data_IF_031795539786
#
_entry.id   IF_031795539786
#
_cell.length_a   1.000
_cell.length_b   1.000
_cell.length_c   1.000
_cell.angle_alpha   90.00
_cell.angle_beta   90.00
_cell.angle_gamma   90.00
#
_symmetry.space_group_name_H-M   'P 1'
#
loop_
_entity.id
_entity.type
_entity.pdbx_description
1 polymer ?
#
# COMPACT_ATOMS: atom_id res chain seq x y z
N UNK A 1 -1.93 43.34 15.63
CA UNK A 1 -2.27 42.14 15.08
C UNK A 1 -1.65 40.97 15.33
N UNK A 2 -1.91 40.21 16.81
CA UNK A 2 -0.67 39.26 17.26
C UNK A 2 -0.82 38.17 16.23
N UNK A 3 -0.46 37.46 15.12
CA UNK A 3 -0.55 36.12 14.74
C UNK A 3 -0.14 34.91 16.07
N UNK A 4 -2.17 34.46 15.89
CA UNK A 4 -1.88 33.04 16.56
C UNK A 4 -0.62 32.05 15.54
N UNK A 5 0.13 31.47 16.14
CA UNK A 5 1.24 30.53 15.59
C UNK A 5 -0.01 29.48 15.80
N UNK A 6 -0.62 28.60 14.88
CA UNK A 6 -1.08 28.18 15.08
C UNK A 6 0.13 26.43 15.35
N UNK A 7 -0.65 25.82 15.94
CA UNK A 7 0.68 24.45 16.33
C UNK A 7 0.39 23.94 14.73
N UNK A 8 2.11 23.26 14.68
CA UNK A 8 2.11 22.30 13.46
C UNK A 8 2.27 21.04 13.57
N UNK A 9 2.11 19.83 14.05
CA UNK A 9 2.37 18.58 14.19
C UNK A 9 2.43 17.65 12.59
N UNK A 10 3.63 17.66 12.67
CA UNK A 10 4.59 16.92 11.39
C UNK A 10 4.22 15.66 11.64
N UNK A 11 3.90 15.05 10.37
CA UNK A 11 4.05 13.81 10.30
C UNK A 11 4.73 12.89 9.02
N UNK A 12 6.02 12.43 9.30
CA UNK A 12 6.14 11.79 8.15
C UNK A 12 5.71 10.63 7.58
N UNK A 13 4.99 11.77 6.12
CA UNK A 13 4.54 10.57 4.66
C UNK A 13 4.85 10.12 3.94
N UNK A 14 4.47 8.70 3.44
CA UNK A 14 4.87 8.47 2.40
C UNK A 14 3.93 7.66 1.26
N UNK A 15 3.85 8.01 -0.05
CA UNK A 15 2.85 7.70 -0.71
C UNK A 15 3.19 6.86 -1.89
N UNK A 16 2.76 4.84 -2.29
CA UNK A 16 3.22 4.16 -3.17
C UNK A 16 2.24 3.53 -3.71
N UNK A 17 2.23 3.12 -4.59
CA UNK A 17 0.85 1.91 -5.49
C UNK A 17 1.55 0.65 -5.07
N UNK A 18 0.50 -0.61 -4.33
CA UNK A 18 0.70 -1.43 -4.01
C UNK A 18 0.84 -2.16 -5.08
N UNK A 19 0.79 -1.95 -7.07
CA UNK A 19 1.39 -2.57 -7.66
C UNK A 19 2.01 -1.44 -8.41
N UNK A 20 2.56 -1.80 -9.55
CA UNK A 20 2.88 -0.84 -10.73
C UNK A 20 1.64 -0.99 -12.19
N UNK A 21 0.86 -2.28 -11.77
CA UNK A 21 -0.68 -2.55 -12.49
C UNK A 21 -1.41 -2.23 -11.63
N UNK A 22 -2.52 -1.57 -12.77
CA UNK A 22 -3.90 -1.43 -11.53
C UNK A 22 -4.74 -2.04 -13.46
N UNK A 23 -5.71 -3.43 -12.51
CA UNK A 23 -5.94 -4.41 -13.74
C UNK A 23 -7.59 -3.65 -13.55
N UNK A 24 -8.48 -2.94 -14.11
CA UNK A 24 -9.33 -2.42 -14.52
C UNK A 24 -10.45 -4.02 -14.20
N UNK A 25 -10.23 -4.75 -14.57
CA UNK A 25 -11.07 -6.19 -14.16
C UNK A 25 -11.35 -6.45 -13.18
N UNK A 26 -10.58 -5.72 -12.36
CA UNK A 26 -10.55 -6.31 -10.61
C UNK A 26 -9.72 -7.66 -10.43
N UNK A 27 -9.77 -8.26 -11.26
CA UNK A 27 -8.89 -9.79 -10.75
C UNK A 27 -7.13 -9.46 -9.93
N UNK A 28 -6.54 -8.67 -10.41
CA UNK A 28 -5.73 -7.97 -9.11
C UNK A 28 -5.98 -7.07 -8.17
N UNK A 29 -6.18 -6.92 -7.20
CA UNK A 29 -6.47 -6.04 -5.94
C UNK A 29 -5.76 -5.01 -5.86
N UNK A 30 -5.98 -3.42 -6.21
CA UNK A 30 -5.20 -2.45 -6.38
C UNK A 30 -5.01 -1.95 -5.46
N UNK A 31 -4.39 -0.67 -5.17
CA UNK A 31 -4.50 0.03 -3.89
C UNK A 31 -3.41 1.25 -3.99
N UNK A 32 -3.63 2.34 -3.14
CA UNK A 32 -2.78 3.33 -2.88
C UNK A 32 -2.16 3.45 -1.28
N UNK A 33 -1.10 3.30 -1.24
CA UNK A 33 -0.35 2.96 0.72
C UNK A 33 0.04 4.44 0.65
N UNK A 34 -0.49 4.60 1.75
CA UNK A 34 0.34 5.79 2.72
C UNK A 34 1.32 5.18 4.10
N UNK A 35 1.81 5.53 3.77
CA UNK A 35 2.77 5.23 5.13
C UNK A 35 2.87 6.42 6.15
N UNK A 36 2.51 6.44 7.28
CA UNK A 36 2.45 7.35 8.50
C UNK A 36 3.37 7.34 9.20
N UNK A 37 4.04 7.99 9.77
CA UNK A 37 5.17 7.74 11.31
C UNK A 37 5.06 9.73 12.06
N UNK A 38 4.59 9.43 12.99
CA UNK A 38 5.29 10.50 14.04
C UNK A 38 6.86 10.56 14.29
N UNK A 39 7.31 11.45 13.28
CA UNK A 39 8.87 11.56 13.54
C UNK A 39 9.28 12.76 13.96
N UNK A 40 9.10 13.65 14.13
CA UNK A 40 8.98 15.39 14.75
C UNK A 40 10.15 14.94 16.11
N UNK A 41 11.24 15.83 16.14
CA UNK A 41 11.86 15.57 17.51
C UNK A 41 11.41 17.02 18.14
N UNK A 42 10.31 17.95 18.09
CA UNK A 42 9.35 18.56 18.64
C UNK A 42 8.17 17.97 19.35
N UNK A 43 7.69 16.71 18.73
CA UNK A 43 6.82 15.89 19.03
C UNK A 43 7.34 15.24 20.45
N UNK A 44 6.94 15.61 21.40
CA UNK A 44 6.82 15.04 22.93
C UNK A 44 5.81 14.29 23.62
N UNK A 45 4.81 13.96 22.77
CA UNK A 45 3.37 13.79 23.20
C UNK A 45 3.93 12.13 23.22
N UNK A 46 3.29 11.63 24.36
CA UNK A 46 3.64 10.10 24.69
C UNK A 46 2.58 9.41 24.07
N UNK A 47 1.70 10.15 24.42
CA UNK A 47 0.20 9.00 23.87
C UNK A 47 0.16 8.47 21.93
N UNK A 48 -0.41 7.78 21.52
CA UNK A 48 -0.74 7.56 20.45
C UNK A 48 -1.68 8.59 19.75
N UNK A 49 -1.28 8.80 18.61
CA UNK A 49 -2.20 9.88 18.01
C UNK A 49 -3.09 9.09 17.18
N UNK A 50 -4.38 9.21 17.20
CA UNK A 50 -5.78 8.52 16.20
C UNK A 50 -6.42 9.65 15.35
N UNK A 51 -6.07 9.63 14.10
CA UNK A 51 -6.72 10.57 13.11
C UNK A 51 -7.94 9.76 12.37
N UNK A 52 -8.83 10.69 11.83
CA UNK A 52 -10.02 10.19 11.49
C UNK A 52 -9.27 10.33 9.44
N UNK A 53 -9.92 10.00 8.67
CA UNK A 53 -9.00 9.60 7.46
C UNK A 53 -10.14 10.47 6.71
N UNK A 54 -11.37 10.17 6.79
CA UNK A 54 -12.55 11.11 6.12
C UNK A 54 -12.26 12.64 5.65
N UNK A 55 -12.48 13.05 4.34
CA UNK A 55 -12.13 14.60 3.92
C UNK A 55 -10.51 14.39 3.99
N UNK A 56 -9.49 13.65 3.99
CA UNK A 56 -8.38 14.02 3.78
C UNK A 56 -7.69 13.13 2.72
N UNK A 57 -6.37 13.78 2.91
CA UNK A 57 -5.43 13.54 1.86
C UNK A 57 -5.50 11.63 2.12
N UNK A 58 -5.64 11.14 3.14
CA UNK A 58 -5.87 9.71 3.16
C UNK A 58 -7.66 9.16 2.59
N UNK A 59 -8.16 9.92 1.82
CA UNK A 59 -9.20 9.73 1.34
C UNK A 59 -9.06 10.17 0.06
N UNK A 60 -8.69 9.23 -1.12
CA UNK A 60 -8.13 9.63 -2.14
C UNK A 60 -9.05 10.30 -3.37
N UNK A 61 -10.45 10.06 -3.66
CA UNK A 61 -11.13 10.86 -4.22
C UNK A 61 -11.42 12.22 -3.66
N UNK A 62 -11.47 12.14 -2.76
CA UNK A 62 -11.81 13.21 -1.84
C UNK A 62 -10.17 14.56 -1.96
N UNK A 63 -9.32 13.79 -1.78
CA UNK A 63 -8.01 14.54 -1.71
C UNK A 63 -7.55 14.90 -3.42
N UNK A 64 -7.72 13.81 -4.32
CA UNK A 64 -7.84 14.60 -5.92
C UNK A 64 -8.65 15.78 -5.71
N UNK A 65 -10.39 15.51 -5.77
CA UNK A 65 -11.23 16.62 -5.86
C UNK A 65 -10.83 18.09 -5.55
N UNK A 66 -10.29 17.99 -4.01
CA UNK A 66 -9.86 19.42 -3.34
C UNK A 66 -8.74 19.98 -3.07
N UNK A 67 -7.40 19.14 -3.88
CA UNK A 67 -6.08 19.35 -4.43
C UNK A 67 -5.46 19.04 -3.50
N UNK A 68 -5.68 18.19 -2.38
CA UNK A 68 -4.57 17.20 -1.32
C UNK A 68 -3.54 16.71 -2.12
N UNK A 69 -3.99 16.11 -3.05
CA UNK A 69 -3.47 15.27 -3.63
C UNK A 69 -3.27 15.68 -5.66
N UNK A 70 -2.57 15.04 -6.17
CA UNK A 70 -2.12 15.62 -7.55
C UNK A 70 -2.31 14.26 -8.52
N UNK A 71 -2.83 14.41 -9.69
CA UNK A 71 -3.58 13.14 -10.36
C UNK A 71 -2.59 13.37 -11.96
N UNK A 72 -1.58 12.64 -12.10
CA UNK A 72 -0.88 13.53 -13.54
C UNK A 72 -0.96 11.92 -14.32
N UNK A 73 -1.43 12.26 -15.48
CA UNK A 73 -1.00 11.10 -16.51
C UNK A 73 -0.52 11.24 -18.02
N UNK A 74 0.68 10.21 -17.86
CA UNK A 74 1.64 10.13 -19.11
C UNK A 74 1.19 9.16 -20.12
N UNK A 75 0.77 9.66 -21.13
CA UNK A 75 0.43 9.06 -22.32
C UNK A 75 1.17 8.65 -23.10
N UNK A 76 1.23 7.60 -23.29
CA UNK A 76 2.06 6.26 -24.15
C UNK A 76 3.13 7.33 -25.50
N UNK A 77 2.07 8.14 -26.02
CA UNK A 77 2.49 8.57 -27.48
C UNK A 77 3.64 10.17 -26.80
N UNK A 78 3.14 10.66 -26.30
CA UNK A 78 3.64 12.01 -26.53
C UNK A 78 4.43 12.32 -24.73
N UNK A 79 4.71 11.52 -23.83
CA UNK A 79 5.46 11.79 -22.73
C UNK A 79 4.88 12.91 -22.14
N UNK A 80 4.55 13.75 -22.04
CA UNK A 80 3.82 15.20 -21.65
C UNK A 80 2.99 14.64 -20.26
N UNK A 81 3.10 14.97 -19.09
CA UNK A 81 2.24 14.85 -18.17
C UNK A 81 1.18 16.16 -18.00
N UNK A 82 0.09 15.09 -18.34
CA UNK A 82 -1.04 16.70 -18.20
C UNK A 82 -1.77 16.11 -17.11
N UNK A 83 -2.51 17.30 -16.87
CA UNK A 83 -3.40 16.98 -15.16
C UNK A 83 -4.50 16.78 -15.52
N UNK A 84 -4.98 15.62 -14.97
CA UNK A 84 -6.36 14.78 -15.51
C UNK A 84 -7.50 15.38 -14.94
N UNK A 85 -8.35 15.56 -15.56
CA UNK A 85 -9.88 16.04 -15.57
C UNK A 85 -10.22 15.14 -14.27
N UNK A 86 -10.80 15.74 -13.12
CA UNK A 86 -11.39 15.28 -11.74
C UNK A 86 -12.66 15.92 -11.46
N UNK A 87 -13.33 16.23 -12.49
CA UNK A 87 -14.80 17.09 -12.50
C UNK A 87 -15.55 15.62 -12.22
N UNK A 88 -15.13 14.52 -12.31
CA UNK A 88 -16.10 13.33 -12.54
C UNK A 88 -15.95 12.30 -11.38
N UNK A 89 -15.04 13.23 -10.47
CA UNK A 89 -14.69 12.41 -8.73
C UNK A 89 -15.92 13.36 -7.92
N UNK A 90 -17.12 12.75 -7.85
CA UNK A 90 -18.07 13.39 -7.08
C UNK A 90 -17.56 13.40 -5.92
N UNK A 91 -17.92 14.50 -4.31
CA UNK A 91 -18.05 14.28 -3.44
C UNK A 91 -18.92 13.82 -2.24
N UNK A 92 -19.00 12.13 -2.74
CA UNK A 92 -19.61 11.75 -1.56
C UNK A 92 -18.67 11.74 -0.56
N UNK A 93 -19.72 12.38 0.72
CA UNK A 93 -19.23 12.14 1.59
C UNK A 93 -18.44 10.69 2.31
N UNK A 94 -17.16 9.92 2.46
CA UNK A 94 -17.24 8.68 2.39
C UNK A 94 -17.66 8.53 3.92
N UNK A 95 -18.84 8.24 4.59
CA UNK A 95 -19.32 7.72 5.46
C UNK A 95 -18.50 6.58 6.45
N UNK A 96 -17.44 6.25 6.33
CA UNK A 96 -16.60 5.20 6.69
C UNK A 96 -15.85 6.56 8.01
N UNK A 97 -16.36 6.50 9.24
CA UNK A 97 -15.49 6.62 10.24
C UNK A 97 -14.09 6.04 10.43
N UNK A 98 -13.56 5.61 9.17
CA UNK A 98 -12.06 5.14 9.39
C UNK A 98 -10.77 6.01 9.90
N UNK A 99 -10.20 5.35 10.84
CA UNK A 99 -9.42 5.66 11.93
C UNK A 99 -8.21 4.98 11.86
N UNK A 100 -6.89 5.74 11.73
CA UNK A 100 -5.72 5.09 11.61
C UNK A 100 -4.67 5.82 13.22
N UNK A 101 -4.24 4.77 13.77
CA UNK A 101 -3.17 4.84 15.12
C UNK A 101 -1.97 5.12 14.92
N UNK A 102 -1.28 6.19 14.90
CA UNK A 102 -0.55 6.28 14.83
C UNK A 102 0.63 6.44 16.37
N UNK A 103 1.50 5.91 16.62
CA UNK A 103 2.35 5.29 17.61
C UNK A 103 3.16 6.67 18.09
N UNK A 104 3.18 6.99 19.49
CA UNK A 104 4.20 7.80 19.86
C UNK A 104 5.96 7.68 19.26
N UNK A 105 6.17 9.03 19.31
CA UNK A 105 7.87 8.72 18.94
C UNK A 105 8.65 8.50 20.73
N UNK A 106 7.80 8.69 21.83
CA UNK A 106 8.17 8.81 23.17
C UNK A 106 8.87 7.98 23.14
N UNK A 107 9.70 7.52 23.74
CA UNK A 107 10.23 5.94 23.78
C UNK A 107 10.51 4.92 23.24
N UNK A 108 10.15 5.13 21.85
CA UNK A 108 10.50 4.04 20.91
C UNK A 108 12.54 3.73 20.76
N UNK A 109 12.32 2.56 21.19
CA UNK A 109 13.74 2.03 20.98
C UNK A 109 14.49 1.30 19.53
N UNK A 110 13.32 1.34 18.37
CA UNK A 110 13.51 0.91 17.10
C UNK A 110 13.85 2.10 16.35
N UNK A 111 14.40 2.01 14.99
CA UNK A 111 14.73 3.09 14.06
C UNK A 111 13.03 3.12 13.74
N UNK A 112 12.63 4.57 13.45
CA UNK A 112 11.27 5.14 13.09
C UNK A 112 11.01 4.71 12.11
N UNK A 113 11.67 4.09 11.14
CA UNK A 113 11.11 3.64 9.48
C UNK A 113 10.48 1.97 10.40
N UNK A 114 10.80 1.56 11.05
CA UNK A 114 9.75 0.32 11.59
C UNK A 114 8.82 0.78 12.07
N UNK A 115 8.45 1.81 12.76
CA UNK A 115 6.80 2.62 13.17
C UNK A 115 5.99 3.11 12.36
N UNK A 116 6.11 2.45 11.17
CA UNK A 116 5.43 3.26 10.06
C UNK A 116 4.57 2.82 9.95
N UNK A 117 2.63 2.89 10.52
CA UNK A 117 1.37 3.17 10.38
C UNK A 117 1.41 2.79 8.46
N UNK A 118 0.65 1.93 8.05
CA UNK A 118 0.54 1.55 6.69
C UNK A 118 -0.98 1.85 6.57
N UNK A 119 -1.72 2.40 5.63
CA UNK A 119 -3.03 2.93 5.48
C UNK A 119 -2.68 2.50 4.18
N UNK A 120 -3.94 1.32 3.55
CA UNK A 120 -4.32 1.20 2.32
C UNK A 120 -5.59 2.06 1.74
N UNK A 121 -5.51 2.44 1.23
CA UNK A 121 -7.09 2.82 0.32
C UNK A 121 -7.19 1.81 -0.78
N UNK A 122 -8.27 1.00 -1.00
CA UNK A 122 -8.50 0.22 -1.91
C UNK A 122 -8.81 0.43 -2.89
N UNK A 123 -8.62 0.74 -4.68
CA UNK A 123 -9.90 1.13 -5.31
C UNK A 123 -10.07 0.20 -6.10
N UNK A 124 -11.34 0.33 -6.03
CA UNK A 124 -12.18 -0.49 -6.45
C UNK A 124 -13.01 -0.25 -8.12
N UNK A 125 -12.47 -1.35 -9.13
CA UNK A 125 -12.80 -1.04 -10.10
C UNK A 125 -13.91 -0.53 -10.60
N UNK A 126 -15.03 -1.14 -10.03
CA UNK A 126 -16.67 -0.08 -9.96
C UNK A 126 -16.36 1.02 -9.79
N UNK A 127 -15.63 2.21 -9.07
CA UNK A 127 -15.33 3.31 -8.36
C UNK A 127 -15.11 4.40 -9.26
N UNK A 128 -15.68 5.23 -9.09
CA UNK A 128 -15.75 7.07 -9.70
C UNK A 128 -14.56 7.42 -9.98
N UNK A 129 -13.17 6.78 -8.86
CA UNK A 129 -12.13 7.10 -9.12
C UNK A 129 -11.23 6.09 -10.21
N UNK A 130 -12.07 4.41 -10.05
CA UNK A 130 -11.73 3.84 -11.57
C UNK A 130 -11.68 4.55 -12.70
N UNK A 131 -12.81 5.26 -12.87
CA UNK A 131 -13.42 5.95 -13.88
C UNK A 131 -12.83 7.27 -15.01
N UNK A 132 -11.76 7.86 -14.04
CA UNK A 132 -10.80 8.71 -14.36
C UNK A 132 -9.27 8.06 -15.15
N UNK A 133 -9.08 6.75 -14.87
CA UNK A 133 -8.08 5.92 -15.48
C UNK A 133 -8.23 5.20 -16.78
N UNK A 134 -7.81 5.85 -17.96
CA UNK A 134 -7.86 5.10 -18.93
C UNK A 134 -6.99 4.02 -19.40
N UNK A 135 -7.27 3.19 -20.19
CA UNK A 135 -6.61 2.00 -20.21
C UNK A 135 -5.45 2.64 -20.78
N UNK A 136 -4.52 1.67 -20.93
CA UNK A 136 -3.17 1.37 -21.03
C UNK A 136 -2.12 2.81 -20.96
N UNK A 137 -2.84 4.16 -20.27
CA UNK A 137 -2.30 4.68 -19.74
C UNK A 137 -1.42 5.03 -18.38
N UNK A 138 -0.20 5.72 -17.93
CA UNK A 138 0.70 5.66 -17.13
C UNK A 138 0.07 6.56 -15.81
N UNK A 139 -0.55 6.43 -14.83
CA UNK A 139 -0.78 7.51 -13.78
C UNK A 139 0.42 7.67 -12.65
N UNK A 140 0.06 8.98 -12.49
CA UNK A 140 0.88 9.24 -11.08
C UNK A 140 0.25 9.97 -9.59
N UNK A 141 0.04 9.87 -8.58
CA UNK A 141 -0.32 10.32 -7.68
C UNK A 141 0.74 10.80 -6.61
N UNK A 142 0.30 11.58 -6.11
CA UNK A 142 1.36 12.19 -4.92
C UNK A 142 0.53 13.31 -4.32
N UNK A 143 1.08 13.84 -3.00
CA UNK A 143 0.85 14.93 -2.54
C UNK A 143 0.99 16.10 -3.19
N UNK A 144 -0.03 16.93 -3.21
CA UNK A 144 -0.25 18.41 -3.30
C UNK A 144 0.88 19.11 -2.95
N UNK A 145 0.38 19.40 -1.63
CA UNK A 145 1.83 20.28 -0.77
C UNK A 145 2.05 19.48 0.69
N UNK A 146 2.16 20.28 1.32
CA UNK A 146 2.43 19.44 3.14
C UNK A 146 1.24 19.44 3.61
N UNK A 147 0.25 19.87 3.75
CA UNK A 147 -0.90 19.80 4.19
C UNK A 147 -1.69 18.35 4.07
N UNK A 148 -2.16 17.25 4.96
CA UNK A 148 -2.69 16.49 5.10
C UNK A 148 -3.93 16.19 4.90
N UNK A 149 -4.68 17.85 5.38
CA UNK A 149 -6.34 18.16 5.14
C UNK A 149 -6.94 17.35 6.49
N UNK A 150 -6.14 16.68 7.09
CA UNK A 150 -7.09 16.30 8.00
C UNK A 150 -7.99 17.18 9.48
N UNK A 151 -9.48 16.95 9.15
CA UNK A 151 -9.80 17.67 9.80
C UNK A 151 -10.35 17.41 11.64
N UNK A 152 -9.77 15.67 11.76
CA UNK A 152 -10.42 15.20 12.81
C UNK A 152 -9.14 14.69 13.39
N UNK A 153 -8.65 14.59 14.72
CA UNK A 153 -7.49 14.17 14.98
C UNK A 153 -7.64 14.20 16.81
N UNK A 154 -7.30 12.99 17.73
CA UNK A 154 -6.95 13.20 18.88
C UNK A 154 -6.09 12.27 19.61
N UNK A 155 -5.41 12.57 20.72
CA UNK A 155 -4.72 11.53 21.30
C UNK A 155 -5.12 10.77 22.30
N UNK A 156 -4.76 9.20 21.98
CA UNK A 156 -5.13 8.19 22.58
C UNK A 156 -5.19 8.22 24.20
N UNK A 157 -6.49 8.13 24.79
CA UNK A 157 -6.87 8.03 26.69
C UNK A 157 -7.57 9.74 26.78
N UNK A 158 -7.84 10.46 25.57
CA UNK A 158 -8.59 11.69 25.52
C UNK A 158 -9.96 10.90 25.59
N UNK A 159 -11.05 10.90 26.62
CA UNK A 159 -12.32 10.77 26.81
C UNK A 159 -13.19 12.41 26.27
N UNK A 160 -13.23 12.86 25.05
CA UNK A 160 -14.55 13.85 24.54
C UNK A 160 -15.14 13.17 24.51
N UNK A 161 -16.61 13.87 25.22
CA UNK A 161 -17.35 13.47 24.82
C UNK A 161 -18.34 13.96 23.33
N UNK A 162 -17.35 15.02 23.22
CA UNK A 162 -17.50 15.93 21.86
C UNK A 162 -16.56 15.42 20.95
N UNK A 163 -16.64 15.07 19.31
CA UNK A 163 -16.04 14.83 18.51
C UNK A 163 -15.54 16.48 18.06
N UNK A 164 -15.55 17.69 19.10
CA UNK A 164 -15.44 18.81 19.02
C UNK A 164 -14.32 19.40 18.00
N UNK A 165 -14.31 20.03 17.22
CA UNK A 165 -13.36 21.11 16.73
C UNK A 165 -12.55 20.98 16.97
N UNK A 166 -11.36 20.60 16.51
CA UNK A 166 -9.50 20.80 16.42
C UNK A 166 -9.00 20.92 17.64
N UNK A 167 -8.01 21.13 18.24
CA UNK A 167 -6.90 21.53 18.83
C UNK A 167 -6.10 22.55 16.88
N UNK A 168 -6.41 23.19 17.16
CA UNK A 168 -6.19 24.55 16.25
C UNK A 168 -4.51 24.06 15.33
N UNK A 169 -4.00 22.94 15.24
CA UNK A 169 -3.08 22.09 14.85
C UNK A 169 -3.19 21.75 13.27
N UNK A 170 -2.35 22.34 12.68
CA UNK A 170 -2.64 21.12 11.38
C UNK A 170 -1.68 20.45 11.15
N UNK A 171 -2.17 19.18 10.87
CA UNK A 171 -1.33 17.52 10.74
C UNK A 171 -0.65 18.36 8.88
N UNK A 172 0.52 17.87 8.96
CA UNK A 172 1.36 18.00 7.54
C UNK A 172 2.10 17.13 7.38
N UNK A 173 2.69 16.53 6.21
CA UNK A 173 3.47 16.00 5.84
C UNK A 173 4.55 16.62 6.35
N UNK A 174 5.90 15.88 6.98
CA UNK A 174 7.59 16.42 7.12
C UNK A 174 7.80 17.24 5.76
N UNK A 175 7.80 16.56 4.63
CA UNK A 175 8.54 16.23 3.53
C UNK A 175 7.37 16.90 2.86
N UNK A 176 7.43 17.80 1.02
CA UNK A 176 6.51 18.43 0.51
C UNK A 176 6.37 17.05 -0.28
N UNK A 177 7.49 16.71 -0.92
CA UNK A 177 7.23 14.85 -1.84
C UNK A 177 7.82 14.05 -0.50
N UNK A 178 6.38 13.00 -0.41
CA UNK A 178 6.41 12.53 0.45
C UNK A 178 6.41 10.95 -0.58
N UNK A 179 7.11 10.69 -1.54
CA UNK A 179 6.62 9.69 -2.45
C UNK A 179 5.94 9.50 -3.54
N UNK A 180 5.46 8.56 -4.42
CA UNK A 180 4.34 9.06 -5.25
C UNK A 180 4.19 7.36 -5.69
N UNK A 181 2.62 7.22 -5.79
CA UNK A 181 2.10 6.32 -6.60
C UNK A 181 1.96 5.80 -7.75
N UNK A 182 2.70 5.39 -8.85
CA UNK A 182 2.93 5.47 -10.10
C UNK A 182 2.70 4.28 -10.55
N UNK A 183 1.38 3.80 -11.72
CA UNK A 183 0.90 2.45 -11.91
C UNK A 183 0.57 2.63 -13.43
N UNK A 184 0.31 1.68 -14.33
CA UNK A 184 -0.06 1.50 -15.51
C UNK A 184 -1.11 0.90 -15.47
N UNK A 185 -2.32 1.74 -16.19
CA UNK A 185 -3.66 0.80 -16.23
C UNK A 185 -3.63 -0.22 -17.06
N UNK A 186 -4.40 -1.80 -17.09
CA UNK A 186 -4.69 -2.15 -18.15
C UNK A 186 -6.25 -3.18 -18.18
N UNK A 187 -6.69 -3.14 -19.02
CA UNK A 187 -8.05 -3.57 -19.55
C UNK A 187 -7.94 -5.11 -18.44
N UNK A 188 -7.50 -5.99 -18.46
CA UNK A 188 -6.97 -7.11 -17.93
C UNK A 188 -5.62 -7.51 -17.37
N UNK A 189 -5.30 -8.69 -16.48
CA UNK A 189 -4.06 -9.27 -16.11
C UNK A 189 -4.42 -10.88 -17.10
N UNK A 190 -3.52 -11.55 -17.45
CA UNK A 190 -3.49 -12.77 -17.74
C UNK A 190 -3.66 -13.58 -16.17
N UNK A 191 -4.57 -14.18 -16.00
CA UNK A 191 -4.58 -15.18 -14.64
C UNK A 191 -4.06 -15.96 -14.64
N UNK A 192 -2.92 -16.60 -13.74
CA UNK A 192 -1.94 -17.24 -13.57
C UNK A 192 -2.23 -18.58 -13.44
N UNK A 193 -1.84 -19.90 -14.14
CA UNK A 193 -2.07 -21.35 -14.19
C UNK A 193 -2.41 -21.54 -12.85
N UNK A 194 -3.18 -22.30 -12.57
CA UNK A 194 -3.69 -23.02 -11.42
C UNK A 194 -2.87 -24.27 -11.34
N UNK A 195 -1.75 -24.05 -10.23
CA UNK A 195 -0.93 -24.82 -9.48
C UNK A 195 -1.17 -25.37 -8.51
N UNK A 196 -0.98 -27.10 -8.35
CA UNK A 196 -0.72 -27.70 -6.98
C UNK A 196 0.33 -28.29 -6.66
N UNK A 197 0.86 -27.98 -5.70
CA UNK A 197 2.37 -28.25 -5.35
C UNK A 197 2.01 -28.90 -3.92
N UNK A 198 2.84 -30.25 -4.10
CA UNK A 198 3.42 -31.31 -2.85
C UNK A 198 4.79 -31.67 -2.74
N UNK A 199 4.89 -31.68 -1.41
CA UNK A 199 6.18 -31.83 -1.18
C UNK A 199 6.24 -33.12 0.13
N UNK A 200 7.05 -33.82 -0.36
CA UNK A 200 7.40 -34.52 0.89
C UNK A 200 8.72 -35.14 0.88
N UNK A 201 9.56 -35.63 2.49
CA UNK A 201 10.86 -36.06 2.14
C UNK A 201 10.61 -37.80 2.46
N UNK A 202 11.69 -38.38 1.89
CA UNK A 202 11.28 -39.62 1.87
C UNK A 202 12.73 -40.06 2.05
N UNK A 203 13.20 -40.89 3.29
CA UNK A 203 14.38 -41.84 3.83
C UNK A 203 14.77 -42.76 2.82
N UNK A 204 16.23 -42.10 2.36
CA UNK A 204 16.86 -43.26 1.20
C UNK A 204 16.73 -44.52 2.05
N UNK A 205 16.40 -45.79 1.61
CA UNK A 205 16.45 -47.19 2.41
C UNK A 205 18.10 -47.37 2.54
N UNK A 206 18.18 -47.19 3.62
CA UNK A 206 19.20 -48.13 4.52
C UNK A 206 19.22 -49.56 4.40
N UNK A 207 20.19 -49.91 3.22
CA UNK A 207 20.66 -51.43 2.85
C UNK A 207 21.82 -51.32 3.83
N UNK A 208 21.23 -52.31 4.68
CA UNK A 208 22.36 -53.40 6.29
C UNK A 208 23.49 -53.35 5.02
N UNK A 209 24.31 -52.45 5.38
CA UNK A 209 25.76 -52.99 5.36
C UNK A 209 26.50 -51.85 6.05
N UNK A 210 27.35 -52.78 7.14
CA UNK A 210 28.08 -52.17 8.61
C UNK A 210 29.12 -51.41 8.14
N UNK A 211 28.59 -50.29 7.40
CA UNK A 211 29.67 -49.04 7.22
C UNK A 211 28.83 -48.03 7.31
N UNK A 212 28.55 -47.07 8.24
CA UNK A 212 27.96 -45.79 8.44
C UNK A 212 27.90 -44.79 7.39
N UNK A 213 26.98 -44.58 6.11
CA UNK A 213 27.01 -43.95 5.08
C UNK A 213 25.90 -42.56 5.70
N UNK A 214 26.23 -41.98 5.39
CA UNK A 214 25.62 -40.81 5.93
C UNK A 214 23.85 -40.72 5.07
N UNK A 215 23.15 -40.62 6.12
CA UNK A 215 21.00 -40.76 5.59
C UNK A 215 21.03 -39.92 5.00
N UNK A 216 21.12 -39.97 3.57
CA UNK A 216 20.32 -39.74 2.34
C UNK A 216 18.99 -39.20 2.31
N UNK A 217 18.41 -38.10 3.03
CA UNK A 217 17.00 -37.62 2.54
C UNK A 217 17.08 -37.11 0.96
N UNK A 218 15.69 -37.68 0.79
CA UNK A 218 15.26 -37.38 -0.70
C UNK A 218 13.96 -36.26 -0.70
N UNK A 219 14.14 -35.24 -0.79
CA UNK A 219 12.96 -34.25 -1.02
C UNK A 219 12.21 -34.32 -2.75
N UNK A 220 11.26 -35.10 -1.86
CA UNK A 220 10.13 -35.39 -3.43
C UNK A 220 9.32 -34.16 -3.71
N UNK A 221 9.30 -32.79 -4.90
CA UNK A 221 8.14 -31.86 -5.14
C UNK A 221 7.62 -32.38 -6.60
N UNK A 222 6.20 -32.33 -6.78
CA UNK A 222 5.28 -32.74 -6.98
C UNK A 222 4.41 -31.50 -7.59
N UNK A 223 4.95 -31.04 -8.89
CA UNK A 223 3.56 -30.04 -9.48
C UNK A 223 2.96 -30.46 -10.55
N UNK A 224 1.52 -30.37 -10.00
CA UNK A 224 0.36 -31.27 -10.88
C UNK A 224 -0.29 -29.53 -11.35
N UNK A 225 -0.23 -29.37 -12.35
CA UNK A 225 -0.93 -27.91 -13.63
C UNK A 225 -2.83 -28.65 -13.64
N UNK A 226 -3.18 -27.72 -12.70
CA UNK A 226 -4.72 -28.21 -12.51
C UNK A 226 -5.41 -27.30 -13.40
N UNK A 227 -4.30 -25.99 -14.47
CA UNK A 227 -4.89 -25.30 -15.46
C UNK A 227 -5.05 -25.80 -16.72
N UNK A 228 -5.60 -25.13 -17.50
CA UNK A 228 -5.75 -25.28 -19.39
C UNK A 228 -4.45 -25.06 -19.37
N UNK A 229 -3.47 -24.16 -19.54
CA UNK A 229 -2.87 -23.36 -19.63
C UNK A 229 -1.52 -23.93 -19.89
N UNK A 230 -0.50 -24.79 -20.84
CA UNK A 230 1.05 -25.35 -20.94
C UNK A 230 1.50 -24.27 -19.63
N UNK A 231 2.70 -25.06 -18.92
CA UNK A 231 3.55 -24.72 -17.77
C UNK A 231 5.04 -25.41 -18.26
N UNK A 232 6.05 -24.48 -18.38
CA UNK A 232 7.58 -24.68 -18.63
C UNK A 232 7.58 -25.01 -16.82
N UNK A 233 8.56 -26.06 -16.52
CA UNK A 233 9.17 -26.31 -15.30
C UNK A 233 10.44 -26.28 -15.30
N UNK A 234 11.36 -24.95 -14.63
CA UNK A 234 12.69 -25.25 -15.23
C UNK A 234 13.02 -25.63 -13.69
N UNK A 235 14.03 -26.23 -13.75
CA UNK A 235 15.14 -26.72 -11.80
C UNK A 235 16.23 -25.96 -12.16
N UNK A 236 16.47 -25.16 -11.28
CA UNK A 236 17.84 -24.26 -11.48
C UNK A 236 18.45 -24.96 -10.11
N UNK A 237 19.73 -25.43 -10.45
CA UNK A 237 20.69 -25.88 -9.50
C UNK A 237 19.97 -27.69 -8.68
N UNK A 238 19.78 -28.56 -9.40
CA UNK A 238 19.49 -30.03 -8.82
C UNK A 238 19.84 -30.90 -9.49
N UNK A 239 20.23 -31.86 -9.00
CA UNK A 239 21.10 -33.16 -9.52
C UNK A 239 19.14 -34.12 -9.47
N UNK A 240 18.69 -34.26 -10.39
CA UNK A 240 17.23 -34.79 -10.64
C UNK A 240 17.84 -36.34 -11.16
N UNK A 241 17.25 -37.57 -10.29
CA UNK A 241 16.75 -38.91 -10.60
C UNK A 241 15.56 -38.63 -11.66
N UNK A 242 15.27 -38.75 -13.07
CA UNK A 242 13.57 -38.34 -13.14
C UNK A 242 13.39 -39.57 -13.10
N UNK A 243 12.47 -40.69 -12.36
CA UNK A 243 11.34 -41.35 -13.33
C UNK A 243 9.97 -40.41 -13.63
N UNK A 244 10.28 -40.64 -14.95
CA UNK A 244 8.93 -40.28 -15.55
C UNK A 244 7.78 -41.15 -16.12
N UNK A 245 6.51 -41.12 -15.11
CA UNK A 245 5.45 -41.56 -15.95
C UNK A 245 4.39 -40.59 -16.57
#
# INVERSE_FOLDING_TARGET
LTRIEMAVLKIHTTIRGQYQVFDSSGALPFGIVFGLCRHSATDTDHRALIINTAESALDVPYALANGLLTLRETGADDGLDTLVDKSRLAHPRSGGDSQITLTSPVSRTEHWRKSFTVFKYRVDPASELESVFKAEHKYTIQLAGPELGVKRYRYNGVQSTELGSAYNSKLISSKASAGKATFTTVPSLPTPPRLQISMSVQDGETNNTEHAEPQHFFLNISVLNTGSETITVQTRNVLISQNVC
#
